data_IF_397366926661
#
_entry.id   IF_397366926661
#
_cell.length_a   1.000
_cell.length_b   1.000
_cell.length_c   1.000
_cell.angle_alpha   90.00
_cell.angle_beta   90.00
_cell.angle_gamma   90.00
#
_symmetry.space_group_name_H-M   'P 1'
#
loop_
_entity.id
_entity.type
_entity.pdbx_description
1 polymer ?
#
# COMPACT_ATOMS: atom_id res chain seq x y z
N UNK A 1 24.21 4.33 -6.79
CA UNK A 1 22.30 4.65 -7.09
C UNK A 1 22.10 3.51 -6.71
N UNK A 2 20.81 3.27 -5.78
CA UNK A 2 20.26 2.17 -5.45
C UNK A 2 18.90 2.31 -6.67
N UNK A 3 19.03 0.71 -7.59
CA UNK A 3 17.23 1.31 -7.81
C UNK A 3 16.20 0.74 -7.55
N UNK A 4 15.78 1.99 -7.36
CA UNK A 4 14.18 1.82 -6.60
C UNK A 4 13.43 1.21 -7.73
N UNK A 5 13.55 -0.43 -7.58
CA UNK A 5 12.76 -1.48 -7.90
C UNK A 5 11.28 -0.82 -7.93
N UNK A 6 11.05 -0.18 -9.19
CA UNK A 6 9.59 0.00 -9.57
C UNK A 6 8.40 -0.74 -8.57
N UNK A 7 8.07 -0.34 -7.88
CA UNK A 7 7.14 -0.79 -6.74
C UNK A 7 5.98 -1.14 -7.63
N UNK A 8 5.26 -1.84 -8.07
CA UNK A 8 3.94 -2.21 -8.55
C UNK A 8 2.42 -1.34 -7.68
N UNK A 9 1.96 -0.56 -8.63
CA UNK A 9 1.02 0.12 -7.49
C UNK A 9 -0.22 -0.28 -7.14
N UNK A 10 -0.17 -1.44 -7.17
CA UNK A 10 -1.27 -1.80 -6.69
C UNK A 10 -0.72 -2.30 -5.02
N UNK A 11 0.54 -2.96 -4.25
CA UNK A 11 0.66 -3.05 -3.37
C UNK A 11 1.25 -1.91 -2.29
N UNK A 12 1.70 -0.94 -3.06
CA UNK A 12 2.00 0.92 -2.64
C UNK A 12 0.53 1.17 -1.60
N UNK A 13 -0.45 1.24 -2.02
CA UNK A 13 -1.49 1.48 -1.27
C UNK A 13 -1.68 1.07 -0.07
N UNK A 14 -1.92 -0.41 0.03
CA UNK A 14 -2.32 -0.98 1.34
C UNK A 14 -0.58 -0.88 2.16
N UNK A 15 0.49 -1.16 1.87
CA UNK A 15 1.70 -0.45 2.58
C UNK A 15 2.03 0.54 2.66
N UNK A 16 1.35 1.51 2.03
CA UNK A 16 1.30 3.01 2.43
C UNK A 16 0.44 3.08 3.70
N UNK A 17 -0.52 2.61 3.53
CA UNK A 17 -1.45 2.97 5.13
C UNK A 17 -1.32 2.06 6.18
N UNK A 18 -0.59 0.66 5.74
CA UNK A 18 0.04 0.11 7.29
C UNK A 18 1.12 1.10 7.47
N UNK A 19 2.41 1.79 6.65
CA UNK A 19 3.56 2.05 6.77
C UNK A 19 3.03 3.40 7.55
N UNK A 20 1.86 4.42 7.63
CA UNK A 20 1.42 5.50 8.13
C UNK A 20 0.70 5.48 9.45
N UNK A 21 -0.14 4.09 9.39
CA UNK A 21 -0.60 3.58 10.75
C UNK A 21 0.55 3.50 12.16
N UNK A 22 1.16 2.39 11.39
CA UNK A 22 2.79 1.74 11.80
C UNK A 22 3.56 2.49 12.29
N UNK A 23 4.27 3.67 11.23
CA UNK A 23 5.11 4.77 11.81
C UNK A 23 4.38 5.62 13.08
N UNK A 24 3.24 6.22 12.97
CA UNK A 24 2.49 7.02 13.64
C UNK A 24 3.07 6.38 15.32
N UNK A 25 3.86 5.32 15.88
CA UNK A 25 3.80 5.08 17.14
C UNK A 25 5.46 4.90 17.11
N UNK A 26 6.23 5.36 17.50
CA UNK A 26 7.58 4.94 17.70
C UNK A 26 7.51 3.08 18.87
N UNK A 27 8.71 2.30 18.12
CA UNK A 27 8.36 1.39 18.42
C UNK A 27 9.61 0.57 19.07
N UNK A 28 9.47 0.46 20.11
CA UNK A 28 10.90 0.16 21.10
C UNK A 28 11.93 -1.17 20.43
N UNK A 29 10.94 -2.20 20.00
CA UNK A 29 11.53 -3.71 19.41
C UNK A 29 11.15 -4.02 17.82
N UNK A 30 11.94 -5.03 17.16
CA UNK A 30 11.13 -5.39 16.27
C UNK A 30 10.08 -6.43 16.35
N UNK A 31 9.90 -6.71 17.80
CA UNK A 31 8.57 -7.35 18.14
C UNK A 31 7.69 -7.16 18.49
N UNK A 32 7.15 -5.29 18.94
CA UNK A 32 6.49 -4.77 19.03
C UNK A 32 5.93 -4.03 17.42
N UNK A 33 6.68 -3.80 17.04
CA UNK A 33 6.70 -3.53 15.37
C UNK A 33 5.83 -4.62 14.70
N UNK A 34 6.28 -5.72 14.84
CA UNK A 34 5.50 -7.32 14.10
C UNK A 34 4.17 -6.65 14.67
N UNK A 35 4.02 -6.77 16.08
CA UNK A 35 2.89 -7.00 16.91
C UNK A 35 1.59 -6.31 16.57
N UNK A 36 2.17 -4.77 16.07
CA UNK A 36 1.66 -3.60 15.74
C UNK A 36 1.21 -3.57 14.05
N UNK A 37 1.95 -4.32 13.71
CA UNK A 37 2.12 -4.78 12.05
C UNK A 37 0.61 -5.31 12.00
N UNK A 38 0.68 -6.63 12.50
CA UNK A 38 -0.28 -7.60 13.00
C UNK A 38 -1.54 -6.76 13.27
N UNK A 39 -1.82 -6.13 14.35
CA UNK A 39 -2.65 -5.80 14.92
C UNK A 39 -3.60 -4.54 13.58
N UNK A 40 -2.64 -3.86 13.29
CA UNK A 40 -2.86 -2.80 12.67
C UNK A 40 -3.37 -3.26 10.83
N UNK A 41 -2.99 -4.34 10.45
CA UNK A 41 -3.48 -5.45 9.05
C UNK A 41 -4.83 -6.04 9.53
N UNK A 42 -4.95 -6.45 11.11
CA UNK A 42 -6.08 -7.47 11.24
C UNK A 42 -7.17 -6.06 11.85
N UNK A 43 -7.13 -4.97 11.88
CA UNK A 43 -8.23 -3.66 12.23
C UNK A 43 -8.23 -3.27 10.52
N UNK A 44 -7.77 -3.64 9.27
CA UNK A 44 -8.35 -3.45 8.25
C UNK A 44 -9.74 -4.10 7.85
N UNK A 45 -10.64 -3.23 7.36
CA UNK A 45 -11.61 -3.90 7.00
C UNK A 45 -11.58 -4.30 5.80
N UNK A 46 -12.30 -5.51 5.93
CA UNK A 46 -12.58 -6.82 4.65
C UNK A 46 -13.15 -5.84 3.36
N UNK A 47 -13.84 -4.78 3.61
CA UNK A 47 -14.39 -3.98 3.15
C UNK A 47 -13.64 -3.12 2.30
N UNK A 48 -12.66 -2.65 3.08
CA UNK A 48 -11.63 -1.98 2.54
C UNK A 48 -10.58 -2.39 1.96
N UNK A 49 -10.30 -3.62 1.83
CA UNK A 49 -9.54 -4.68 0.92
C UNK A 49 -10.14 -4.75 -0.40
N UNK A 50 -11.49 -4.95 -0.27
CA UNK A 50 -12.08 -5.02 -1.13
C UNK A 50 -12.70 -4.02 -2.55
N UNK A 51 -12.55 -2.89 -1.95
CA UNK A 51 -12.51 -1.93 -2.27
C UNK A 51 -10.71 -1.60 -3.30
N UNK A 52 -10.23 -1.87 -2.17
CA UNK A 52 -8.59 -1.50 -3.01
C UNK A 52 -8.79 -2.97 -4.22
N UNK A 53 -8.98 -4.12 -4.24
CA UNK A 53 -8.76 -4.79 -4.76
C UNK A 53 -10.30 -4.66 -5.97
N UNK A 54 -11.46 -4.04 -6.33
CA UNK A 54 -12.08 -3.47 -7.15
C UNK A 54 -11.43 -2.04 -7.84
N UNK A 55 -10.65 -1.32 -7.02
CA UNK A 55 -10.14 0.01 -7.98
C UNK A 55 -9.14 -1.17 -8.80
N UNK A 56 -8.46 -2.04 -9.07
CA UNK A 56 -7.57 -2.49 -9.69
C UNK A 56 -7.66 -2.36 -10.93
N UNK A 57 -9.17 -3.02 -11.48
CA UNK A 57 -9.32 -3.04 -13.10
C UNK A 57 -9.81 -1.76 -13.54
N UNK A 58 -10.19 -0.53 -12.68
CA UNK A 58 -9.58 0.44 -13.09
C UNK A 58 -8.51 1.21 -13.54
N UNK A 59 -7.92 1.25 -12.78
CA UNK A 59 -6.33 1.35 -12.44
C UNK A 59 -5.41 0.94 -13.63
N UNK A 60 -5.24 -0.54 -13.98
CA UNK A 60 -4.86 -1.39 -14.97
C UNK A 60 -5.09 -0.96 -16.71
N UNK A 61 -6.40 -0.28 -16.53
CA UNK A 61 -7.12 0.63 -17.76
C UNK A 61 -6.61 1.44 -17.80
N UNK A 62 -6.55 2.44 -16.79
CA UNK A 62 -5.90 3.88 -17.12
C UNK A 62 -4.56 3.55 -17.42
N UNK A 63 -3.53 2.60 -17.04
CA UNK A 63 -2.06 2.18 -17.42
C UNK A 63 -2.11 1.88 -18.73
N UNK A 64 -2.93 1.26 -19.39
CA UNK A 64 -3.42 0.55 -20.72
C UNK A 64 -3.50 1.99 -21.59
N UNK A 65 -4.15 2.84 -20.98
CA UNK A 65 -4.82 3.84 -22.23
C UNK A 65 -3.50 4.85 -22.14
N UNK A 66 -2.28 5.16 -21.04
CA UNK A 66 -1.51 6.14 -20.72
C UNK A 66 -0.02 5.09 -21.56
N UNK A 67 -0.21 4.52 -22.21
CA UNK A 67 1.03 2.99 -22.35
C UNK A 67 1.84 2.53 -21.40
N UNK A 68 1.29 2.81 -20.37
CA UNK A 68 2.47 1.79 -19.12
C UNK A 68 3.25 3.52 -18.61
N UNK A 69 2.91 4.61 -19.19
CA UNK A 69 2.77 6.24 -18.33
C UNK A 69 2.87 6.43 -16.75
N UNK A 70 3.21 6.49 -16.05
CA UNK A 70 3.52 6.87 -14.17
C UNK A 70 1.95 7.72 -14.52
N UNK A 71 1.38 7.00 -13.37
CA UNK A 71 0.06 8.15 -13.19
C UNK A 71 0.40 8.77 -11.50
N UNK A 72 0.80 9.45 -11.45
CA UNK A 72 1.31 10.31 -10.14
C UNK A 72 0.28 11.21 -10.33
N UNK A 73 -1.03 11.38 -8.94
CA UNK A 73 -1.75 12.88 -8.89
C UNK A 73 -0.60 13.32 -8.44
N UNK A 74 -0.80 14.59 -9.38
CA UNK A 74 -0.45 16.03 -8.93
C UNK A 74 -0.91 16.45 -7.56
#
# INVERSE_FOLDING_TARGET
MASVLARPPFFGLLHLVLQNKVNAKPHSSIEALKKTLVKERDALSSDYLRATIHTYPRRLSAVIEKRGGRMEQV
#
